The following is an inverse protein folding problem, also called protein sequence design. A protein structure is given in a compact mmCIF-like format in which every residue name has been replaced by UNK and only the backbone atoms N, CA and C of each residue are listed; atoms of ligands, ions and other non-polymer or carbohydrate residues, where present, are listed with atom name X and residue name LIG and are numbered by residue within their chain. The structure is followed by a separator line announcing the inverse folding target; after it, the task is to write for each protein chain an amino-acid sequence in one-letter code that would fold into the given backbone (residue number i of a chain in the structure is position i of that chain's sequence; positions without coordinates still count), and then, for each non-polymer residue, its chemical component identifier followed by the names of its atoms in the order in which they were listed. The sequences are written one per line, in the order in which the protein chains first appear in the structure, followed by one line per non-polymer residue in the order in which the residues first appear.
data_IF_271716236616
#
_entry.id   IF_271716236616
#
_cell.length_a   1.000
_cell.length_b   1.000
_cell.length_c   1.000
_cell.angle_alpha   90.00
_cell.angle_beta   90.00
_cell.angle_gamma   90.00
#
_symmetry.space_group_name_H-M   'P 1'
#
loop_
_entity.id
_entity.type
_entity.pdbx_description
1 polymer ?
#
# COMPACT_ATOMS: atom_id res chain seq x y z
N UNK A 1 -2.17 -34.35 23.09
CA UNK A 1 -1.53 -33.38 23.29
C UNK A 1 -1.59 -32.21 21.75
N UNK A 2 -2.51 -31.11 21.63
CA UNK A 2 -2.69 -30.12 21.01
C UNK A 2 -0.98 -29.16 20.99
N UNK A 3 -0.34 -29.15 19.54
CA UNK A 3 0.69 -28.58 19.32
C UNK A 3 0.19 -26.88 19.52
N UNK A 4 0.63 -25.93 20.32
CA UNK A 4 0.19 -24.54 20.45
C UNK A 4 0.99 -24.38 19.02
N UNK A 5 0.26 -23.99 18.08
CA UNK A 5 0.65 -22.95 17.28
C UNK A 5 0.91 -21.63 17.74
N UNK A 6 2.58 -21.83 17.78
CA UNK A 6 3.04 -20.79 18.29
C UNK A 6 3.02 -19.59 17.37
N UNK A 7 2.79 -18.07 17.72
CA UNK A 7 2.72 -16.93 17.31
C UNK A 7 3.75 -16.15 16.35
N UNK A 8 3.93 -16.38 15.41
CA UNK A 8 5.01 -15.36 14.66
C UNK A 8 6.13 -14.60 15.81
N UNK A 9 4.78 -13.83 16.64
CA UNK A 9 5.70 -13.13 17.22
C UNK A 9 6.17 -13.34 19.22
N UNK A 10 5.66 -14.81 19.26
CA UNK A 10 6.42 -15.53 20.11
C UNK A 10 7.56 -16.26 19.88
N UNK A 11 7.31 -16.45 18.59
CA UNK A 11 9.31 -17.35 17.89
C UNK A 11 9.90 -16.07 17.95
N UNK A 12 9.94 -15.08 17.51
CA UNK A 12 11.37 -13.52 17.71
C UNK A 12 10.78 -13.14 19.10
N UNK A 13 9.63 -12.97 19.96
CA UNK A 13 10.25 -12.04 21.61
C UNK A 13 10.39 -12.88 22.33
N UNK A 14 9.82 -14.55 22.43
CA UNK A 14 10.22 -15.91 23.43
C UNK A 14 10.86 -14.52 24.97
N UNK A 15 10.32 -14.80 25.73
CA UNK A 15 10.56 -14.94 27.64
C UNK A 15 11.21 -13.51 27.81
N UNK A 16 11.60 -12.55 26.38
CA UNK A 16 12.84 -11.21 26.63
C UNK A 16 11.83 -10.38 27.10
N UNK A 17 10.06 -10.39 26.58
CA UNK A 17 9.73 -9.05 26.29
C UNK A 17 8.83 -8.99 27.59
N UNK A 18 8.21 -10.36 28.22
CA UNK A 18 6.95 -10.20 29.31
C UNK A 18 7.57 -10.07 30.44
N UNK A 19 9.13 -9.49 30.33
CA UNK A 19 9.97 -9.41 31.82
C UNK A 19 9.63 -8.11 32.57
N UNK A 20 9.41 -6.85 32.78
CA UNK A 20 9.76 -5.87 33.11
C UNK A 20 8.85 -4.70 33.27
N UNK A 21 7.39 -5.32 33.00
CA UNK A 21 6.16 -3.83 33.42
C UNK A 21 5.79 -4.60 34.94
N UNK A 22 5.65 -3.80 36.21
CA UNK A 22 5.19 -4.19 37.06
C UNK A 22 3.27 -3.24 36.65
N UNK A 23 2.26 -4.11 36.05
CA UNK A 23 0.85 -3.73 35.82
C UNK A 23 0.48 -2.42 36.78
N UNK A 24 0.95 -2.51 37.90
CA UNK A 24 0.62 -1.41 38.94
C UNK A 24 1.62 -0.11 39.54
N UNK A 25 2.27 -0.56 38.13
CA UNK A 25 3.02 0.92 38.08
C UNK A 25 2.72 1.80 36.55
N UNK A 26 2.04 1.34 36.00
CA UNK A 26 1.64 1.87 34.99
C UNK A 26 0.76 2.66 34.64
N UNK A 27 0.81 4.18 34.12
CA UNK A 27 0.24 4.92 34.14
C UNK A 27 -0.73 5.14 32.52
N UNK A 28 -1.80 5.53 32.36
CA UNK A 28 -2.65 5.71 31.07
C UNK A 28 -2.31 7.48 30.97
N UNK A 29 -1.38 7.64 30.00
CA UNK A 29 -1.17 9.09 29.89
C UNK A 29 -2.65 9.78 29.45
N UNK A 30 -2.60 10.39 30.41
CA UNK A 30 -4.32 11.15 30.31
C UNK A 30 -4.30 11.82 29.08
N UNK A 31 -5.16 11.74 28.04
CA UNK A 31 -5.51 12.57 26.86
C UNK A 31 -5.13 11.07 25.65
N UNK A 32 -4.58 10.25 26.23
CA UNK A 32 -4.35 9.65 24.75
C UNK A 32 -5.45 8.19 25.24
N UNK A 33 -6.45 7.81 25.34
CA UNK A 33 -7.27 7.08 24.96
C UNK A 33 -6.66 5.84 24.03
N UNK A 34 -6.76 4.47 24.07
CA UNK A 34 -6.75 3.06 23.53
C UNK A 34 -6.94 3.63 22.16
N UNK A 35 -6.15 3.42 21.17
CA UNK A 35 -6.48 2.91 19.85
C UNK A 35 -6.93 1.91 19.76
N UNK A 36 -7.97 1.90 19.24
CA UNK A 36 -8.99 0.29 18.39
C UNK A 36 -7.86 0.30 17.21
N UNK A 37 -7.28 -0.76 17.27
CA UNK A 37 -6.84 -0.74 16.11
C UNK A 37 -7.64 -2.07 15.58
N UNK A 38 -8.86 -1.46 15.05
CA UNK A 38 -9.68 -3.12 14.79
C UNK A 38 -9.91 -2.70 12.99
N UNK A 39 -8.43 -3.89 12.60
CA UNK A 39 -8.87 -4.46 11.72
C UNK A 39 -10.69 -4.79 11.08
N UNK A 40 -11.23 -3.63 10.62
CA UNK A 40 -12.67 -4.20 10.24
C UNK A 40 -12.72 -5.32 9.54
N UNK A 41 -12.72 -6.44 9.61
CA UNK A 41 -12.81 -7.71 8.50
C UNK A 41 -14.12 -6.75 7.80
N UNK A 42 -14.49 -6.22 7.89
CA UNK A 42 -15.27 -4.86 6.57
C UNK A 42 -14.05 -4.73 5.40
N UNK A 43 -12.93 -3.95 5.67
CA UNK A 43 -12.44 -3.26 4.97
C UNK A 43 -11.19 -4.62 4.28
N UNK A 44 -11.01 -5.56 4.94
CA UNK A 44 -10.37 -6.59 4.44
C UNK A 44 -11.21 -7.36 3.59
N UNK A 45 -12.34 -7.20 3.41
CA UNK A 45 -13.43 -8.41 2.70
C UNK A 45 -14.05 -7.81 1.86
N UNK A 46 -13.67 -6.16 1.74
CA UNK A 46 -14.26 -5.86 0.28
C UNK A 46 -13.59 -5.75 -0.64
N UNK A 47 -14.29 -6.17 -1.74
CA UNK A 47 -13.49 -6.18 -2.83
C UNK A 47 -12.67 -4.89 -3.27
N UNK A 48 -13.08 -3.78 -3.26
CA UNK A 48 -12.93 -2.41 -3.75
C UNK A 48 -12.12 -1.99 -2.76
N UNK A 49 -12.19 -2.15 -2.03
CA UNK A 49 -11.09 -1.69 -1.03
C UNK A 49 -9.66 -2.35 -0.86
N UNK A 50 -10.04 -3.34 -1.05
CA UNK A 50 -9.19 -4.48 -1.15
C UNK A 50 -8.08 -4.33 -2.26
N UNK A 51 -8.96 -4.61 -3.71
CA UNK A 51 -7.98 -3.92 -4.74
C UNK A 51 -7.20 -2.37 -4.72
N UNK A 52 -7.91 -1.36 -4.12
CA UNK A 52 -7.46 0.00 -3.84
C UNK A 52 -5.76 -0.70 -2.62
N UNK A 53 -5.81 -1.15 -1.81
CA UNK A 53 -4.60 -1.22 -0.90
C UNK A 53 -3.82 -2.20 -1.14
N UNK A 54 -4.37 -3.27 -2.35
CA UNK A 54 -3.70 -4.03 -3.15
C UNK A 54 -2.69 -3.01 -4.05
N UNK A 55 -3.71 -2.68 -5.23
CA UNK A 55 -2.95 -1.54 -5.94
C UNK A 55 -1.38 -1.07 -5.08
N UNK A 56 -1.67 0.11 -4.13
CA UNK A 56 -0.82 1.23 -3.58
C UNK A 56 -0.07 -0.08 -2.93
N UNK A 57 -0.03 -0.83 -2.44
CA UNK A 57 1.12 -1.71 -1.48
C UNK A 57 1.90 -2.52 -2.61
N UNK A 58 1.15 -2.73 -3.78
CA UNK A 58 2.09 -3.52 -4.79
C UNK A 58 3.15 -2.62 -4.84
N UNK A 59 3.02 -0.90 -5.70
CA UNK A 59 3.61 0.06 -6.29
C UNK A 59 4.66 0.59 -5.16
N UNK A 60 3.95 0.92 -3.92
CA UNK A 60 5.01 0.94 -2.79
C UNK A 60 6.33 0.32 -2.68
N UNK A 61 5.53 -1.78 -2.19
CA UNK A 61 6.87 -2.57 -2.67
C UNK A 61 7.78 -2.49 -3.61
N UNK A 62 7.71 -1.59 -4.65
CA UNK A 62 8.47 -1.64 -5.59
C UNK A 62 9.98 -0.71 -5.28
N UNK A 63 9.60 0.17 -3.95
CA UNK A 63 10.45 1.11 -3.68
C UNK A 63 11.11 0.25 -3.16
N UNK A 64 12.99 0.99 -3.59
CA UNK A 64 14.25 0.41 -2.65
C UNK A 64 14.56 1.28 -2.18
N UNK A 65 14.11 0.78 -0.43
CA UNK A 65 14.91 1.31 0.41
C UNK A 65 16.92 1.42 0.38
N UNK A 66 17.43 2.90 0.55
CA UNK A 66 19.17 2.54 0.83
C UNK A 66 19.18 3.54 1.61
N UNK A 67 20.69 3.15 2.64
CA UNK A 67 21.10 3.73 3.62
C UNK A 67 21.88 4.71 2.85
N UNK A 68 21.47 6.30 2.73
CA UNK A 68 22.91 7.31 2.35
C UNK A 68 23.44 7.65 3.80
N UNK A 69 24.36 8.27 3.46
CA UNK A 69 25.09 9.60 4.01
C UNK A 69 25.52 10.40 3.47
N UNK A 70 24.90 11.94 3.68
CA UNK A 70 25.22 13.41 2.84
C UNK A 70 25.93 14.06 4.04
N UNK A 71 27.26 14.33 2.87
CA UNK A 71 27.91 15.13 3.43
C UNK A 71 28.13 16.39 2.72
N UNK A 72 27.45 17.52 2.92
CA UNK A 72 27.34 18.76 2.26
C UNK A 72 26.59 18.29 1.06
N UNK A 73 26.88 18.87 -0.30
CA UNK A 73 26.24 18.30 -1.36
C UNK A 73 26.16 16.86 -2.19
N UNK A 74 27.38 16.25 -1.23
CA UNK A 74 27.65 14.68 -2.14
C UNK A 74 26.57 13.90 -0.94
N UNK A 75 26.10 12.97 -1.70
CA UNK A 75 25.32 11.68 -1.02
C UNK A 75 25.92 10.13 -1.23
N UNK A 76 26.08 9.78 -0.30
CA UNK A 76 26.80 8.53 -0.59
C UNK A 76 26.58 7.34 -0.02
N UNK A 77 26.12 6.39 -1.01
CA UNK A 77 25.25 5.24 -0.63
C UNK A 77 26.20 4.52 0.42
N UNK A 78 25.75 4.06 1.41
CA UNK A 78 26.49 3.06 2.15
C UNK A 78 25.94 1.80 2.47
N UNK A 79 26.91 0.97 2.13
CA UNK A 79 26.67 -0.77 1.98
C UNK A 79 27.15 -1.09 3.28
N UNK A 80 26.33 -1.41 4.34
CA UNK A 80 26.84 -2.23 5.81
C UNK A 80 25.10 -2.89 6.10
N UNK A 81 25.34 -3.55 7.31
CA UNK A 81 24.09 -4.46 7.97
C UNK A 81 22.98 -3.45 7.42
N UNK A 82 22.91 -2.38 8.36
CA UNK A 82 21.49 -1.38 7.90
C UNK A 82 21.18 -1.42 6.68
N UNK A 83 21.60 -1.27 5.87
CA UNK A 83 21.47 -1.07 4.58
C UNK A 83 21.37 -2.32 3.67
N UNK A 84 21.91 -3.82 4.14
CA UNK A 84 21.37 -4.97 4.18
C UNK A 84 19.61 -5.39 4.92
N UNK A 85 19.96 -4.59 5.89
CA UNK A 85 18.49 -5.12 6.68
C UNK A 85 16.90 -4.86 5.87
N UNK A 86 17.55 -3.43 5.56
CA UNK A 86 16.26 -2.34 4.94
C UNK A 86 15.85 -3.09 3.47
N UNK A 87 17.32 -3.55 2.35
CA UNK A 87 17.05 -3.62 0.93
C UNK A 87 17.46 -5.04 0.74
N UNK A 88 17.43 -5.68 1.36
CA UNK A 88 17.34 -7.59 1.40
C UNK A 88 16.51 -8.58 2.33
N UNK A 89 16.78 -8.32 3.55
CA UNK A 89 16.22 -9.11 4.18
C UNK A 89 16.12 -8.42 5.70
N UNK A 90 15.08 -7.71 5.81
CA UNK A 90 14.19 -7.26 6.90
C UNK A 90 14.00 -8.40 8.00
N UNK A 91 13.75 -9.24 7.70
CA UNK A 91 13.64 -10.60 8.63
C UNK A 91 13.85 -11.70 8.47
N UNK A 92 13.83 -12.72 9.17
CA UNK A 92 14.02 -14.32 8.49
C UNK A 92 12.93 -14.75 7.27
N UNK A 93 11.46 -13.89 7.68
CA UNK A 93 10.49 -14.51 7.38
C UNK A 93 9.97 -13.73 5.90
N UNK A 94 10.48 -12.72 5.40
CA UNK A 94 10.13 -11.63 4.47
C UNK A 94 11.23 -11.16 3.77
N UNK A 95 11.08 -11.65 2.50
CA UNK A 95 11.81 -10.24 1.60
C UNK A 95 11.48 -8.55 1.80
N UNK A 96 12.90 -7.86 1.06
CA UNK A 96 11.93 -6.41 1.40
C UNK A 96 10.38 -6.55 0.65
N UNK A 97 10.31 -6.82 -0.61
CA UNK A 97 9.32 -6.57 -0.99
C UNK A 97 8.00 -7.13 0.12
N UNK A 98 8.10 -8.30 0.13
CA UNK A 98 7.04 -8.67 1.51
C UNK A 98 7.09 -7.23 2.59
N UNK A 99 7.84 -7.43 2.75
CA UNK A 99 8.01 -6.22 4.62
C UNK A 99 7.24 -5.05 3.74
N UNK A 100 7.73 -4.44 2.84
CA UNK A 100 6.67 -3.24 2.59
C UNK A 100 5.69 -3.58 2.24
N UNK A 101 5.05 -4.30 1.10
CA UNK A 101 3.83 -4.88 0.89
C UNK A 101 3.23 -4.73 2.52
N UNK A 102 3.40 -5.46 3.37
CA UNK A 102 2.75 -5.44 4.48
C UNK A 102 2.60 -4.18 5.28
N UNK A 103 3.75 -4.02 5.08
CA UNK A 103 3.57 -2.63 6.19
C UNK A 103 2.52 -1.82 5.24
N UNK A 104 2.58 -1.53 4.20
CA UNK A 104 1.98 -0.31 3.65
C UNK A 104 0.15 -0.77 3.63
N UNK A 105 0.08 -2.24 3.50
CA UNK A 105 -1.18 -2.85 3.32
C UNK A 105 -1.73 -2.82 4.93
N UNK A 106 -1.12 -2.96 6.15
CA UNK A 106 -1.25 -2.39 7.45
C UNK A 106 -1.66 -1.08 7.72
N UNK A 107 -1.18 0.17 7.22
CA UNK A 107 -0.85 1.25 7.56
C UNK A 107 -2.13 1.91 6.42
N UNK A 108 -2.86 1.13 5.12
CA UNK A 108 -3.61 1.77 4.46
C UNK A 108 -5.31 1.15 5.76
N UNK A 109 -4.78 -0.01 5.88
CA UNK A 109 -6.23 -0.47 6.62
C UNK A 109 -6.69 -0.39 7.84
N UNK A 110 -5.56 0.13 9.00
CA UNK A 110 -5.75 0.62 10.17
C UNK A 110 -5.24 1.88 10.51
N UNK A 111 -4.68 2.91 9.12
CA UNK A 111 -4.07 4.24 9.28
C UNK A 111 -2.96 4.40 10.85
N UNK A 112 -2.50 3.21 11.17
CA UNK A 112 -1.52 3.03 12.16
C UNK A 112 -0.67 1.72 11.88
N UNK A 113 0.53 1.93 11.46
CA UNK A 113 1.59 1.11 11.47
C UNK A 113 2.47 0.92 12.03
N UNK A 114 3.04 -0.26 12.48
CA UNK A 114 3.69 -0.50 14.65
C UNK A 114 4.82 -1.68 13.43
N UNK A 115 6.27 -1.25 13.22
CA UNK A 115 6.86 -1.49 12.84
C UNK A 115 7.84 -2.26 14.20
N UNK A 116 8.50 -3.53 14.73
CA UNK A 116 9.25 -3.54 15.67
C UNK A 116 10.96 -3.60 15.01
N UNK A 117 11.52 -2.51 16.08
CA UNK A 117 13.31 -2.76 15.66
C UNK A 117 13.82 -3.93 16.53
N UNK A 118 13.87 -4.53 16.13
CA UNK A 118 15.19 -6.00 16.82
C UNK A 118 16.43 -4.98 16.69
N UNK A 119 17.32 -5.19 18.03
CA UNK A 119 18.36 -4.73 18.09
C UNK A 119 18.87 -5.64 19.19
N UNK A 120 20.44 -5.77 19.01
CA UNK A 120 21.08 -6.94 20.00
C UNK A 120 21.42 -5.88 21.06
N UNK A 121 22.25 -6.67 21.99
CA UNK A 121 22.98 -5.91 23.38
C UNK A 121 24.25 -5.37 23.21
N UNK A 122 24.28 -5.03 22.17
CA UNK A 122 25.38 -3.83 21.50
C UNK A 122 25.10 -3.37 20.81
N UNK A 123 23.96 -3.02 20.53
CA UNK A 123 22.82 -1.95 19.69
C UNK A 123 22.47 -2.00 18.32
N UNK A 124 23.21 -3.12 17.52
CA UNK A 124 22.94 -3.70 16.32
C UNK A 124 21.31 -3.71 15.75
N UNK A 125 21.59 -3.30 14.79
CA UNK A 125 19.91 -3.67 13.89
C UNK A 125 20.01 -5.05 13.48
N UNK A 126 18.84 -6.31 14.00
CA UNK A 126 19.07 -7.48 13.62
C UNK A 126 18.16 -7.86 12.51
N UNK A 127 16.96 -7.20 13.05
CA UNK A 127 15.98 -6.95 11.76
C UNK A 127 14.48 -5.96 12.55
N UNK A 128 13.56 -6.15 11.15
CA UNK A 128 12.45 -5.38 11.37
C UNK A 128 10.79 -6.41 11.19
N UNK A 129 10.10 -6.30 12.11
CA UNK A 129 9.19 -6.76 11.86
C UNK A 129 7.64 -5.83 12.19
N UNK A 130 6.67 -5.88 11.04
CA UNK A 130 5.48 -5.23 11.14
C UNK A 130 4.90 -6.13 11.95
N UNK A 131 4.33 -5.09 12.97
CA UNK A 131 3.09 -5.68 13.59
C UNK A 131 1.72 -5.89 13.10
N UNK A 132 0.79 -6.38 13.94
CA UNK A 132 -0.58 -6.61 13.76
C UNK A 132 -1.56 -6.74 14.94
N UNK A 133 -1.86 -5.33 15.54
CA UNK A 133 -1.92 -5.54 17.31
C UNK A 133 -3.29 -5.45 16.40
N UNK A 134 -4.63 -5.94 17.87
CA UNK A 134 -5.69 -6.09 17.83
C UNK A 134 -5.88 -4.74 18.13
N UNK A 135 -5.23 -4.14 19.72
CA UNK A 135 -5.07 -2.93 20.43
C UNK A 135 -3.95 -2.06 20.45
N UNK A 136 -4.13 -1.22 20.63
CA UNK A 136 -2.83 -0.55 20.99
C UNK A 136 -2.88 0.63 21.83
N UNK A 137 -2.31 0.31 23.24
CA UNK A 137 -2.75 1.77 23.71
C UNK A 137 -0.86 2.56 24.45
N UNK A 138 -1.14 3.62 24.78
CA UNK A 138 0.03 4.28 24.65
C UNK A 138 -0.46 4.45 26.51
N UNK A 139 0.76 3.83 27.37
CA UNK A 139 1.29 4.03 28.62
C UNK A 139 2.58 4.23 29.22
N UNK A 140 2.88 4.94 30.48
CA UNK A 140 4.44 5.65 30.59
C UNK A 140 4.48 4.87 31.72
N UNK A 141 5.82 4.56 32.04
CA UNK A 141 7.15 3.88 33.40
C UNK A 141 8.05 4.47 33.33
N UNK A 142 8.06 5.15 34.14
CA UNK A 142 9.18 5.81 34.83
C UNK A 142 10.01 6.50 34.23
N UNK A 143 8.84 7.72 33.30
CA UNK A 143 8.94 8.61 32.57
C UNK A 143 9.05 8.52 31.17
N UNK A 144 9.48 6.93 31.15
CA UNK A 144 9.51 6.61 29.65
C UNK A 144 8.23 5.84 28.91
N UNK A 145 8.47 5.95 27.76
CA UNK A 145 6.84 5.95 26.96
C UNK A 145 6.99 4.70 26.10
N UNK A 146 5.54 3.55 27.01
CA UNK A 146 5.61 2.75 26.39
C UNK A 146 4.46 2.22 25.37
N UNK A 147 4.41 1.27 24.16
CA UNK A 147 3.11 0.64 23.65
C UNK A 147 2.71 -0.66 24.70
N UNK A 148 1.36 -0.95 24.71
CA UNK A 148 0.91 -2.19 25.13
C UNK A 148 -0.01 -2.39 23.84
N UNK A 149 0.51 -3.52 23.43
CA UNK A 149 -0.04 -4.28 22.09
C UNK A 149 -0.52 -5.26 23.06
N UNK A 150 -2.03 -5.93 22.66
CA UNK A 150 -2.73 -7.18 22.33
C UNK A 150 -3.00 -7.81 20.85
N UNK A 151 -2.70 -8.70 20.89
CA UNK A 151 -3.04 -9.23 19.49
C UNK A 151 -3.79 -10.55 19.47
N UNK A 152 -4.60 -10.96 18.37
CA UNK A 152 -5.56 -11.69 18.20
C UNK A 152 -5.73 -13.25 19.09
N UNK A 153 -4.08 -13.67 19.51
CA UNK A 153 -3.91 -14.96 20.08
C UNK A 153 -4.18 -14.25 22.22
N UNK A 154 -5.06 -13.07 22.12
CA UNK A 154 -4.80 -12.68 23.42
C UNK A 154 -3.75 -12.57 24.26
N UNK A 155 -2.58 -12.67 23.54
CA UNK A 155 -1.11 -12.26 24.36
C UNK A 155 -1.38 -10.71 24.51
N UNK A 156 -0.66 -9.84 25.47
CA UNK A 156 -0.08 -8.69 25.59
C UNK A 156 1.39 -8.48 26.03
N UNK A 157 1.84 -7.41 25.05
CA UNK A 157 3.11 -7.01 24.82
C UNK A 157 3.00 -5.55 25.39
N UNK A 158 4.50 -5.38 26.47
CA UNK A 158 4.60 -4.34 26.03
C UNK A 158 6.10 -3.67 25.58
N UNK A 159 6.44 -2.71 25.11
CA UNK A 159 7.45 -2.52 23.96
C UNK A 159 7.51 -1.01 24.24
N UNK A 160 8.59 -0.73 24.42
CA UNK A 160 9.35 0.40 24.78
C UNK A 160 9.12 1.13 22.93
N UNK A 161 8.86 3.06 23.24
CA UNK A 161 8.49 3.38 21.58
C UNK A 161 9.76 3.57 20.88
N UNK A 162 10.72 3.90 21.80
CA UNK A 162 12.12 3.77 20.90
C UNK A 162 12.50 2.86 20.02
N UNK A 163 11.85 1.45 20.32
CA UNK A 163 11.83 0.55 19.61
C UNK A 163 10.78 0.51 18.56
N UNK A 164 9.97 0.90 18.08
CA UNK A 164 8.97 1.16 17.25
C UNK A 164 8.67 2.20 15.91
N UNK A 165 8.98 2.06 15.03
CA UNK A 165 8.87 3.08 13.72
C UNK A 165 7.28 2.83 13.94
N UNK A 166 6.77 3.60 13.83
CA UNK A 166 4.81 4.37 14.27
C UNK A 166 5.22 4.96 13.01
N UNK A 167 4.18 4.63 11.73
CA UNK A 167 3.59 4.93 10.28
C UNK A 167 2.06 5.92 10.88
N UNK A 168 1.68 6.70 10.26
CA UNK A 168 0.57 7.39 10.42
C UNK A 168 -0.31 7.76 8.88
N UNK A 169 -1.54 7.55 9.24
CA UNK A 169 -2.45 7.94 8.49
C UNK A 169 -3.51 8.80 8.83
N UNK A 170 -4.16 10.02 8.35
CA UNK A 170 -5.20 10.81 8.92
C UNK A 170 -4.53 11.24 9.92
N UNK A 171 -3.91 11.69 10.36
CA UNK A 171 -3.18 12.08 11.46
C UNK A 171 -3.78 13.59 12.01
N UNK A 172 -4.75 13.35 12.25
CA UNK A 172 -5.51 15.10 12.52
C UNK A 172 -5.71 15.10 13.92
N UNK A 173 -6.55 14.18 14.24
CA UNK A 173 -8.11 14.44 15.59
C UNK A 173 -6.89 13.75 16.93
N UNK A 174 -5.56 12.88 16.62
CA UNK A 174 -4.87 12.26 18.19
C UNK A 174 -3.58 12.91 17.84
N UNK A 175 -3.15 13.55 19.38
CA UNK A 175 -1.34 13.73 18.89
C UNK A 175 -0.52 12.68 18.64
N UNK A 176 -1.21 11.56 18.97
CA UNK A 176 -0.18 10.87 19.00
C UNK A 176 -0.76 9.50 17.94
N UNK A 177 -1.53 8.92 17.22
CA UNK A 177 -2.20 7.86 16.38
C UNK A 177 -2.68 8.71 15.23
N UNK A 178 -2.65 8.02 13.94
CA UNK A 178 -3.72 8.25 12.70
C UNK A 178 -5.00 8.08 13.20
N UNK A 179 -5.80 8.77 12.30
CA UNK A 179 -7.41 8.84 12.32
C UNK A 179 -7.97 7.13 12.25
N UNK A 180 -9.31 7.27 13.10
CA UNK A 180 -9.86 5.39 12.68
C UNK A 180 -10.56 5.57 11.48
N UNK A 181 -10.77 4.55 11.01
CA UNK A 181 -11.40 4.46 9.17
C UNK A 181 -12.90 4.22 9.63
N UNK A 182 -13.35 5.01 10.67
CA UNK A 182 -14.84 4.93 10.64
C UNK A 182 -15.70 5.54 8.86
N UNK A 183 -14.57 6.77 8.62
CA UNK A 183 -15.41 7.23 7.11
C UNK A 183 -15.64 6.43 6.41
N UNK A 184 -14.68 5.25 6.06
CA UNK A 184 -14.40 4.09 5.01
C UNK A 184 -15.32 3.34 5.64
N UNK A 185 -15.41 3.00 6.35
CA UNK A 185 -16.84 1.80 6.53
C UNK A 185 -18.08 2.44 6.54
N UNK A 186 -18.44 3.44 6.43
CA UNK A 186 -19.85 3.85 5.98
C UNK A 186 -19.47 3.79 4.51
N UNK A 187 -19.03 4.07 4.04
CA UNK A 187 -18.58 3.94 2.75
C UNK A 187 -18.68 2.51 2.02
N UNK A 188 -18.16 1.75 2.64
CA UNK A 188 -18.37 0.09 2.77
C UNK A 188 -19.57 -0.19 2.86
N UNK A 189 -19.93 0.10 4.14
CA UNK A 189 -21.68 -0.02 4.42
C UNK A 189 -22.79 0.16 2.80
N UNK A 190 -22.59 1.07 2.65
CA UNK A 190 -23.07 1.35 1.97
C UNK A 190 -23.09 0.97 0.53
N UNK A 191 -21.63 0.25 0.00
CA UNK A 191 -21.01 -0.37 -1.19
C UNK A 191 -21.87 -1.94 -0.86
N UNK A 192 -21.88 -2.19 0.30
CA UNK A 192 -22.33 -3.79 0.58
C UNK A 192 -23.79 -4.04 0.54
N UNK A 193 -24.50 -2.67 0.89
CA UNK A 193 -26.17 -2.69 0.32
C UNK A 193 -26.18 -2.81 -0.81
N UNK A 194 -25.40 -2.35 -1.53
CA UNK A 194 -25.94 -1.46 -3.04
C UNK A 194 -25.52 -3.14 -3.67
N UNK A 195 -24.67 -3.97 -3.24
CA UNK A 195 -24.21 -5.24 -4.00
C UNK A 195 -25.33 -6.59 -3.42
N UNK A 196 -25.89 -6.23 -2.20
CA UNK A 196 -27.04 -7.26 -1.57
C UNK A 196 -27.84 -6.62 -2.49
N UNK A 197 -28.78 -5.77 -2.57
CA UNK A 197 -29.44 -5.38 -3.53
C UNK A 197 -29.61 -6.38 -4.85
N UNK A 198 -28.19 -5.66 -5.39
CA UNK A 198 -28.05 -6.36 -6.99
C UNK A 198 -28.22 -7.98 -6.75
N UNK A 199 -27.65 -8.79 -5.51
CA UNK A 199 -27.78 -10.08 -5.53
C UNK A 199 -29.30 -10.58 -5.22
N UNK A 200 -30.13 -9.71 -4.38
CA UNK A 200 -31.31 -10.13 -4.42
C UNK A 200 -32.53 -9.61 -5.80
N UNK A 201 -31.90 -8.46 -6.26
CA UNK A 201 -32.17 -8.76 -7.73
C UNK A 201 -32.53 -9.15 -8.46
N UNK A 202 -31.61 -10.03 -9.29
CA UNK A 202 -30.71 -11.26 -9.76
C UNK A 202 -31.79 -12.71 -9.02
N UNK A 203 -31.75 -12.44 -7.58
CA UNK A 203 -32.49 -13.79 -7.25
C UNK A 203 -34.32 -13.76 -7.37
N UNK A 204 -34.68 -12.60 -7.31
CA UNK A 204 -35.78 -12.07 -7.68
C UNK A 204 -35.99 -12.45 -9.25
N UNK A 205 -35.63 -11.82 -9.85
CA UNK A 205 -35.67 -11.75 -11.84
C UNK A 205 -35.62 -13.23 -11.80
N UNK A 206 -34.92 -14.36 -11.24
CA UNK A 206 -34.21 -15.81 -11.60
C UNK A 206 -35.79 -16.39 -10.91
N UNK A 207 -36.47 -16.41 -10.16
CA UNK A 207 -37.50 -16.81 -9.23
C UNK A 207 -38.66 -16.97 -10.13
N UNK A 208 -39.43 -17.80 -10.54
CA UNK A 208 -41.15 -17.45 -10.48
C UNK A 208 -41.72 -16.98 -9.54
N UNK A 209 -42.77 -16.45 -9.42
CA UNK A 209 -43.44 -15.76 -8.25
C UNK A 209 -44.84 -15.06 -8.48
N UNK A 210 -45.59 -15.88 -7.84
CA UNK A 210 -47.14 -15.57 -8.16
C UNK A 210 -47.91 -16.35 -6.88
N UNK A 211 -49.08 -16.47 -6.35
CA UNK A 211 -50.26 -16.27 -5.64
C UNK A 211 -50.55 -17.76 -6.22
N UNK A 212 -50.76 -18.78 -5.91
CA UNK A 212 -51.42 -20.13 -6.35
C UNK A 212 -52.60 -19.89 -5.05
N UNK A 213 -53.86 -19.63 -6.05
CA UNK A 213 -55.19 -19.81 -5.58
C UNK A 213 -55.90 -20.70 -5.75
N UNK A 214 -56.41 -21.16 -4.25
CA UNK A 214 -57.35 -21.83 -4.77
C UNK A 214 -59.21 -21.85 -4.44
N UNK A 215 -59.72 -21.94 -5.66
CA UNK A 215 -60.95 -21.66 -6.08
C UNK A 215 -62.03 -22.65 -5.09
N UNK A 216 -62.49 -21.99 -4.00
CA UNK A 216 -64.12 -22.27 -3.73
C UNK A 216 -64.14 -23.67 -2.61
N UNK A 217 -62.27 -23.70 -1.47
CA UNK A 217 -62.02 -24.44 -1.10
C UNK A 217 -61.83 -24.05 0.40
N UNK A 218 -62.13 -24.77 1.49
CA UNK A 218 -61.44 -24.24 2.47
C UNK A 218 -60.07 -25.60 3.17
N UNK A 219 -58.61 -25.03 2.72
CA UNK A 219 -57.79 -25.90 2.84
C UNK A 219 -57.19 -25.88 3.62
N UNK A 220 -56.51 -26.79 4.52
CA UNK A 220 -55.75 -26.89 5.64
C UNK A 220 -54.30 -26.66 5.04
N UNK A 221 -53.66 -26.43 5.73
CA UNK A 221 -51.89 -25.89 5.51
C UNK A 221 -51.19 -27.03 5.34
N UNK A 222 -51.94 -27.95 5.61
CA UNK A 222 -51.16 -29.31 4.69
C UNK A 222 -51.30 -29.59 3.52
N UNK A 223 -52.08 -29.51 2.91
CA UNK A 223 -53.21 -29.66 1.55
C UNK A 223 -52.67 -28.43 0.85
N UNK A 224 -52.47 -26.95 1.51
CA UNK A 224 -51.84 -25.71 0.57
C UNK A 224 -50.12 -26.12 0.34
N UNK A 225 -49.79 -26.74 1.00
CA UNK A 225 -47.77 -26.60 1.18
C UNK A 225 -48.08 -27.87 0.30
N UNK A 226 -49.09 -28.76 -0.13
CA UNK A 226 -48.56 -29.67 -0.99
C UNK A 226 -49.05 -29.67 -2.54
N UNK A 227 -49.76 -28.53 -2.85
CA UNK A 227 -50.57 -28.14 -3.86
C UNK A 227 -49.57 -27.34 -4.41
N UNK A 228 -48.59 -26.59 -3.52
CA UNK A 228 -47.89 -25.90 -3.67
C UNK A 228 -46.29 -26.35 -4.19
N UNK A 229 -46.23 -27.37 -3.49
CA UNK A 229 -45.02 -28.34 -4.06
C UNK A 229 -45.30 -29.07 -5.27
N UNK A 230 -46.32 -29.38 -5.79
CA UNK A 230 -46.81 -30.51 -6.93
C UNK A 230 -46.74 -29.57 -8.27
N UNK A 231 -47.90 -28.42 -8.19
CA UNK A 231 -47.17 -27.37 -8.96
C UNK A 231 -45.89 -26.89 -9.26
N UNK A 232 -44.95 -26.94 -8.29
CA UNK A 232 -43.26 -26.22 -8.45
C UNK A 232 -42.76 -27.28 -9.31
N UNK A 233 -43.12 -28.44 -8.43
CA UNK A 233 -42.21 -29.75 -9.52
C UNK A 233 -42.86 -30.09 -10.86
N UNK A 234 -44.33 -29.88 -11.13
CA UNK A 234 -44.70 -29.99 -12.65
C UNK A 234 -43.87 -28.99 -13.39
N UNK A 235 -43.61 -28.01 -12.67
CA UNK A 235 -42.89 -26.65 -13.59
C UNK A 235 -41.65 -27.39 -13.63
N UNK A 236 -40.66 -27.75 -12.45
CA UNK A 236 -39.41 -28.15 -12.48
C UNK A 236 -39.19 -29.14 -13.51
N UNK A 237 -39.87 -30.46 -13.75
CA UNK A 237 -39.54 -31.66 -14.37
C UNK A 237 -40.37 -31.28 -15.86
N UNK A 238 -41.08 -29.86 -16.56
CA UNK A 238 -41.29 -29.94 -17.45
C UNK A 238 -40.28 -29.49 -18.28
N UNK A 239 -39.83 -30.22 -19.30
CA UNK A 239 -39.31 -29.81 -20.60
C UNK A 239 -39.27 -28.38 -21.23
N UNK A 240 -40.44 -27.84 -21.24
CA UNK A 240 -40.84 -26.99 -22.31
C UNK A 240 -41.27 -25.42 -20.65
N UNK A 241 -40.86 -25.69 -19.84
CA UNK A 241 -41.48 -25.05 -19.11
C UNK A 241 -42.87 -24.75 -18.68
N UNK A 242 -44.14 -25.54 -18.94
CA UNK A 242 -45.34 -24.87 -18.89
C UNK A 242 -45.71 -26.27 -17.60
N UNK A 243 -46.48 -25.73 -17.02
CA UNK A 243 -46.74 -26.68 -15.57
C UNK A 243 -48.47 -26.36 -16.48
N UNK A 244 -49.18 -27.31 -16.03
CA UNK A 244 -50.14 -27.77 -15.58
C UNK A 244 -51.27 -27.04 -14.02
N UNK A 245 -52.10 -26.09 -14.75
CA UNK A 245 -52.90 -26.50 -13.20
C UNK A 245 -54.30 -27.00 -13.10
N UNK A 246 -54.66 -27.80 -12.16
CA UNK A 246 -56.36 -27.91 -12.38
C UNK A 246 -57.10 -26.75 -12.10
N UNK A 247 -58.42 -27.63 -12.49
CA UNK A 247 -59.54 -26.19 -13.05
C UNK A 247 -59.90 -25.57 -11.58
N UNK A 248 -59.08 -26.25 -9.94
CA UNK A 248 -59.49 -25.41 -9.07
C UNK A 248 -58.56 -25.02 -8.36
N UNK A 249 -57.37 -24.41 -9.23
CA UNK A 249 -56.38 -23.50 -9.09
C UNK A 249 -56.29 -22.36 -9.97
N UNK A 250 -55.76 -21.11 -9.56
CA UNK A 250 -55.86 -19.92 -10.32
C UNK A 250 -54.22 -19.73 -10.05
N UNK A 251 -53.61 -19.40 -10.92
CA UNK A 251 -52.05 -18.83 -10.36
C UNK A 251 -52.03 -17.27 -11.20
N UNK A 252 -51.41 -16.44 -10.05
CA UNK A 252 -51.27 -14.79 -10.66
C UNK A 252 -49.82 -14.90 -10.44
N UNK A 253 -49.55 -14.35 -11.32
CA UNK A 253 -48.08 -13.87 -11.14
C UNK A 253 -48.02 -12.44 -11.31
N UNK A 254 -46.61 -12.56 -9.82
CA UNK A 254 -46.57 -11.02 -9.51
C UNK A 254 -45.38 -10.61 -9.90
N UNK A 255 -45.46 -9.70 -10.80
CA UNK A 255 -44.71 -9.16 -11.33
C UNK A 255 -43.48 -8.15 -10.46
N UNK A 256 -42.46 -8.43 -9.79
CA UNK A 256 -41.50 -8.10 -8.77
C UNK A 256 -40.18 -7.25 -10.03
N UNK A 257 -40.58 -5.92 -9.94
CA UNK A 257 -39.59 -5.83 -10.89
C UNK A 257 -38.96 -4.89 -9.75
N UNK A 258 -37.67 -5.30 -9.54
CA UNK A 258 -36.74 -4.88 -8.52
C UNK A 258 -35.83 -3.22 -8.84
N UNK A 259 -36.46 -2.39 -8.05
CA UNK A 259 -35.18 -1.07 -8.67
C UNK A 259 -33.67 -1.84 -8.14
N UNK A 260 -33.08 -1.70 -9.23
CA UNK A 260 -31.72 -1.46 -9.27
C UNK A 260 -31.26 0.27 -9.62
N UNK A 261 -29.73 0.15 -9.08
CA UNK A 261 -29.25 1.28 -8.70
C UNK A 261 -28.62 1.79 -10.20
N UNK A 262 -28.82 2.46 -10.50
CA UNK A 262 -28.17 3.29 -11.95
C UNK A 262 -26.88 3.01 -11.81
N UNK A 263 -26.15 2.95 -12.85
CA UNK A 263 -24.74 2.85 -13.09
C UNK A 263 -24.02 3.73 -12.38
N UNK A 264 -24.76 5.00 -12.65
CA UNK A 264 -24.26 6.57 -11.91
C UNK A 264 -24.20 5.88 -10.72
N UNK A 265 -25.45 5.66 -9.91
CA UNK A 265 -25.26 5.62 -8.49
C UNK A 265 -24.37 4.64 -8.32
N UNK A 266 -24.14 3.40 -8.76
CA UNK A 266 -23.01 2.48 -8.33
C UNK A 266 -21.64 3.36 -9.03
N UNK A 267 -21.27 4.11 -9.82
CA UNK A 267 -20.27 4.91 -9.93
C UNK A 267 -19.68 5.72 -8.85
N UNK A 268 -20.29 6.35 -8.46
CA UNK A 268 -20.74 7.28 -7.26
C UNK A 268 -20.00 6.53 -5.85
N UNK A 269 -20.72 5.39 -5.56
CA UNK A 269 -20.64 4.48 -4.55
C UNK A 269 -19.31 3.94 -4.04
N UNK A 270 -18.91 3.49 -5.36
CA UNK A 270 -17.20 3.14 -5.00
C UNK A 270 -16.36 3.82 -5.73
N UNK A 271 -17.05 5.23 -6.27
CA UNK A 271 -16.37 6.39 -6.39
C UNK A 271 -15.63 6.73 -5.00
N UNK A 272 -16.46 6.80 -3.92
CA UNK A 272 -16.15 7.15 -2.52
C UNK A 272 -14.60 6.59 -2.05
N UNK A 273 -15.18 5.27 -1.85
CA UNK A 273 -13.81 4.16 -1.87
C UNK A 273 -12.55 4.53 -2.32
N UNK A 274 -12.97 4.69 -3.52
CA UNK A 274 -11.28 5.33 -4.17
C UNK A 274 -11.48 6.50 -4.36
N UNK A 275 -11.87 7.61 -3.68
CA UNK A 275 -11.34 9.09 -3.41
C UNK A 275 -10.75 8.74 -1.86
N UNK A 276 -11.41 7.70 -1.05
CA UNK A 276 -10.57 7.98 0.27
C UNK A 276 -9.17 7.42 0.20
N UNK A 277 -8.86 6.20 -1.06
CA UNK A 277 -7.61 5.97 -0.82
C UNK A 277 -6.76 6.76 -1.89
N UNK A 278 -7.49 7.88 -2.91
CA UNK A 278 -6.79 8.65 -3.52
C UNK A 278 -6.61 7.90 -4.63
N UNK A 279 -6.99 6.74 -5.10
CA UNK A 279 -6.82 6.32 -6.59
C UNK A 279 -7.81 6.08 -7.36
N UNK A 280 -7.51 6.33 -8.73
CA UNK A 280 -8.34 6.14 -9.75
C UNK A 280 -8.22 4.61 -10.48
N UNK A 281 -10.16 4.23 -10.93
CA UNK A 281 -9.86 3.11 -11.07
C UNK A 281 -9.22 2.94 -12.36
N UNK A 282 -9.18 3.74 -13.44
CA UNK A 282 -7.97 3.58 -14.21
C UNK A 282 -6.52 2.90 -13.98
N UNK A 283 -5.69 3.82 -12.98
CA UNK A 283 -4.50 3.03 -12.02
C UNK A 283 -4.89 1.15 -11.52
N UNK A 284 -6.31 1.16 -11.25
CA UNK A 284 -6.52 -0.34 -10.60
C UNK A 284 -6.71 -1.31 -11.55
N UNK A 285 -7.35 -0.87 -12.78
CA UNK A 285 -7.55 -1.67 -14.31
C UNK A 285 -6.26 -1.53 -14.57
N UNK A 286 -5.04 -1.36 -14.47
CA UNK A 286 -3.92 -1.08 -15.39
C UNK A 286 -4.28 -0.21 -17.05
N UNK A 287 -5.60 0.50 -16.87
CA UNK A 287 -5.80 1.22 -18.03
C UNK A 287 -5.49 2.79 -18.12
N UNK A 288 -4.18 3.39 -17.12
CA UNK A 288 -3.63 4.43 -17.41
C UNK A 288 -3.06 5.09 -18.72
N UNK A 289 -3.00 6.58 -18.63
CA UNK A 289 -2.04 7.11 -19.00
C UNK A 289 -0.86 7.61 -18.47
N UNK A 290 0.04 8.10 -19.07
CA UNK A 290 1.54 8.64 -18.23
C UNK A 290 0.72 9.84 -17.43
N UNK A 291 0.06 11.07 -17.65
CA UNK A 291 -0.36 11.76 -16.26
C UNK A 291 -1.50 11.61 -15.59
N UNK A 292 -2.00 10.19 -15.96
CA UNK A 292 -2.92 9.68 -14.65
C UNK A 292 -1.83 8.76 -14.00
N UNK A 293 -1.04 7.99 -14.55
CA UNK A 293 0.45 7.80 -13.46
C UNK A 293 1.26 8.65 -12.28
N UNK A 294 1.41 9.87 -13.46
CA UNK A 294 2.11 10.60 -12.71
C UNK A 294 2.06 11.37 -11.42
N UNK A 295 0.42 11.53 -11.20
CA UNK A 295 -0.79 12.12 -10.72
C UNK A 295 -0.56 10.79 -9.47
N UNK A 296 -0.71 9.60 -9.90
CA UNK A 296 -0.78 8.82 -8.44
C UNK A 296 0.56 8.80 -7.64
N UNK A 297 1.66 8.64 -8.52
CA UNK A 297 2.97 8.58 -7.63
C UNK A 297 2.93 9.99 -7.17
N UNK A 298 2.85 11.10 -7.57
CA UNK A 298 3.11 12.50 -7.06
C UNK A 298 1.77 12.50 -5.70
N UNK A 299 0.87 11.78 -6.22
CA UNK A 299 -0.39 12.25 -4.65
C UNK A 299 -0.58 11.16 -4.02
N UNK A 300 0.19 9.72 -3.96
CA UNK A 300 -0.06 8.62 -3.27
C UNK A 300 1.70 8.01 -2.98
N UNK A 301 2.25 7.87 -3.68
CA UNK A 301 3.29 7.08 -3.70
C UNK A 301 4.51 7.78 -3.11
N UNK A 302 4.71 9.03 -3.63
CA UNK A 302 6.17 9.87 -2.94
C UNK A 302 5.83 10.18 -1.74
N UNK A 303 4.69 10.72 -1.46
CA UNK A 303 4.17 10.78 -0.16
C UNK A 303 4.57 9.78 0.86
N UNK A 304 4.08 8.18 0.81
CA UNK A 304 4.34 7.46 1.25
C UNK A 304 5.88 7.74 1.58
N UNK A 305 6.53 7.48 0.72
CA UNK A 305 8.15 6.97 0.32
C UNK A 305 8.96 8.09 1.06
N UNK A 306 8.26 9.72 1.43
CA UNK A 306 8.69 10.46 2.74
C UNK A 306 8.48 10.02 3.76
N UNK A 307 7.56 9.60 3.55
CA UNK A 307 7.00 9.43 5.25
C UNK A 307 7.82 7.99 5.99
N UNK A 308 7.68 6.94 5.21
CA UNK A 308 9.02 5.71 5.13
C UNK A 308 10.17 6.44 5.64
N UNK A 309 11.40 7.10 5.14
CA UNK A 309 12.27 7.29 4.60
C UNK A 309 12.60 8.13 6.03
N UNK A 310 11.57 9.18 6.63
CA UNK A 310 11.68 10.04 7.48
C UNK A 310 11.52 8.63 9.30
N UNK A 311 10.54 8.32 8.61
CA UNK A 311 10.06 7.24 10.17
C UNK A 311 11.43 6.39 10.49
N UNK A 312 11.92 5.73 9.38
CA UNK A 312 12.68 4.93 9.67
C UNK A 312 14.15 5.53 9.58
N UNK A 313 14.75 6.71 9.40
CA UNK A 313 16.34 7.15 9.54
C UNK A 313 15.96 8.31 11.17
N UNK A 314 14.53 8.57 12.04
CA UNK A 314 14.43 8.99 13.22
C UNK A 314 14.66 7.64 14.11
N UNK A 315 14.02 6.59 13.42
CA UNK A 315 14.09 5.56 14.52
C UNK A 315 14.90 4.87 14.98
N UNK A 316 15.94 4.67 13.51
CA UNK A 316 17.24 3.51 13.31
C UNK A 316 18.30 4.37 13.82
N UNK A 317 18.35 5.51 13.78
CA UNK A 317 19.62 6.16 13.71
C UNK A 317 19.80 6.84 15.10
N UNK A 318 20.99 7.34 15.79
CA UNK A 318 20.77 8.24 16.99
C UNK A 318 20.81 9.80 16.35
N UNK A 319 20.44 10.38 16.88
CA UNK A 319 20.63 12.08 16.67
C UNK A 319 21.95 12.64 15.96
N UNK A 320 23.41 12.00 16.83
CA UNK A 320 24.52 12.31 16.41
C UNK A 320 24.28 11.47 15.30
N UNK A 321 24.25 10.24 14.92
CA UNK A 321 23.97 9.96 13.24
C UNK A 321 23.63 10.65 12.45
N UNK A 322 22.27 11.45 12.48
CA UNK A 322 21.56 12.36 11.67
C UNK A 322 21.62 13.05 11.56
N UNK A 323 22.78 13.87 12.79
CA UNK A 323 23.52 15.39 12.05
C UNK A 323 24.73 14.80 11.38
N UNK A 324 25.40 13.71 11.69
CA UNK A 324 26.22 13.29 10.65
C UNK A 324 26.08 12.88 9.14
N UNK A 325 24.35 13.43 9.15
CA UNK A 325 24.07 13.50 7.60
C UNK A 325 23.57 11.94 7.08
N UNK A 326 23.45 10.21 7.94
CA UNK A 326 23.22 9.23 8.15
C UNK A 326 21.34 9.69 7.64
N UNK A 327 20.74 9.02 6.62
CA UNK A 327 19.44 8.91 6.25
C UNK A 327 19.21 7.19 5.19
N UNK A 328 17.91 7.32 5.58
CA UNK A 328 16.77 6.25 4.72
C UNK A 328 16.03 6.77 4.40
N UNK A 329 16.40 6.40 2.26
CA UNK A 329 15.50 6.60 1.66
C UNK A 329 14.88 5.50 0.94
N UNK A 330 13.48 5.72 0.96
CA UNK A 330 12.46 5.21 0.18
C UNK A 330 12.60 5.58 -1.63
N UNK A 331 13.02 4.98 -3.00
CA UNK A 331 12.71 5.71 -4.04
C UNK A 331 12.25 4.55 -5.20
N UNK A 332 11.42 4.99 -5.77
CA UNK A 332 11.01 4.42 -6.93
C UNK A 332 11.84 4.98 -8.31
N UNK A 333 12.59 4.33 -8.73
CA UNK A 333 13.21 4.61 -9.54
C UNK A 333 12.50 4.31 -11.25
N UNK A 334 11.30 6.16 -10.97
CA UNK A 334 10.87 5.99 -12.06
C UNK A 334 11.33 5.47 -13.54
N UNK A 335 12.09 5.44 -13.84
CA UNK A 335 13.02 5.65 -15.12
C UNK A 335 12.94 3.71 -15.27
N UNK A 336 13.30 2.91 -14.64
CA UNK A 336 13.11 1.98 -14.73
C UNK A 336 11.57 1.19 -15.28
N UNK A 337 10.28 2.09 -14.66
CA UNK A 337 9.06 1.48 -15.32
C UNK A 337 8.56 2.47 -16.08
N UNK A 338 9.79 2.94 -16.96
CA UNK A 338 8.86 3.96 -18.20
C UNK A 338 9.09 3.19 -19.31
N UNK A 339 8.68 3.21 -20.18
CA UNK A 339 8.51 2.93 -21.71
C UNK A 339 9.68 2.97 -22.33
N UNK A 340 9.92 2.02 -23.15
CA UNK A 340 11.09 1.78 -23.72
C UNK A 340 11.43 3.20 -24.32
N UNK A 341 10.73 3.80 -25.24
CA UNK A 341 10.84 5.01 -25.89
C UNK A 341 11.42 5.97 -24.84
N UNK A 342 10.53 6.27 -23.66
CA UNK A 342 10.96 7.19 -22.51
C UNK A 342 12.67 6.89 -22.34
N UNK A 343 12.92 6.42 -21.58
CA UNK A 343 14.10 5.17 -21.16
C UNK A 343 15.18 5.90 -22.76
N UNK A 344 14.86 5.75 -23.87
CA UNK A 344 16.17 5.90 -24.96
C UNK A 344 15.68 7.05 -25.22
N UNK A 345 15.18 7.92 -24.89
CA UNK A 345 14.92 9.37 -25.34
C UNK A 345 15.99 9.93 -24.28
N UNK A 346 15.52 9.69 -22.86
CA UNK A 346 16.33 9.91 -21.02
C UNK A 346 17.88 10.09 -21.74
N UNK A 347 18.00 8.70 -21.93
CA UNK A 347 19.91 8.17 -22.21
C UNK A 347 20.05 9.61 -23.19
N UNK A 348 19.33 9.15 -24.73
CA UNK A 348 19.85 10.07 -25.54
C UNK A 348 20.45 11.66 -25.05
N UNK A 349 19.21 11.98 -24.45
CA UNK A 349 19.23 13.37 -24.16
C UNK A 349 20.51 14.09 -23.29
N UNK A 350 20.31 13.21 -21.95
CA UNK A 350 21.37 13.27 -21.06
C UNK A 350 22.98 12.50 -21.47
N UNK A 351 22.60 11.70 -22.31
CA UNK A 351 24.24 11.16 -22.52
C UNK A 351 24.69 12.43 -23.42
N UNK A 352 23.81 13.11 -24.57
CA UNK A 352 23.94 14.03 -25.58
C UNK A 352 24.99 15.42 -24.58
N UNK A 353 24.34 15.60 -22.95
CA UNK A 353 24.81 16.21 -22.44
C UNK A 353 26.38 16.33 -21.60
N UNK A 354 26.54 14.96 -21.34
CA UNK A 354 27.18 13.75 -20.32
C UNK A 354 26.95 13.98 -19.23
N UNK A 355 25.13 14.24 -18.66
CA UNK A 355 24.91 13.83 -17.57
C UNK A 355 25.19 12.69 -16.62
N UNK A 356 25.15 11.52 -17.83
CA UNK A 356 25.22 9.89 -17.11
C UNK A 356 26.39 9.22 -17.82
N UNK A 357 26.82 8.76 -16.70
CA UNK A 357 27.81 7.84 -17.59
C UNK A 357 27.65 5.79 -18.63
N UNK A 358 28.15 5.76 -19.17
CA UNK A 358 28.22 4.62 -20.15
C UNK A 358 27.24 3.33 -19.41
N UNK A 359 27.53 3.19 -17.74
CA UNK A 359 27.20 1.62 -17.50
C UNK A 359 25.82 2.30 -16.55
N UNK A 360 25.69 3.95 -16.38
CA UNK A 360 24.22 4.23 -15.98
C UNK A 360 23.31 4.32 -16.68
N UNK A 361 23.31 4.56 -18.47
CA UNK A 361 22.64 4.37 -19.39
C UNK A 361 22.38 3.01 -19.57
N UNK A 362 23.33 1.98 -19.47
CA UNK A 362 23.06 0.40 -19.50
C UNK A 362 21.77 0.33 -18.19
N UNK A 363 22.08 0.53 -17.34
CA UNK A 363 21.46 -0.04 -16.00
C UNK A 363 19.69 0.79 -16.39
N UNK A 364 19.50 1.83 -17.05
CA UNK A 364 18.63 2.35 -17.56
C UNK A 364 17.74 1.33 -18.18
N UNK A 365 18.78 0.45 -19.22
CA UNK A 365 17.90 -0.03 -20.27
C UNK A 365 17.83 -1.84 -19.87
N UNK A 366 18.19 -1.99 -18.19
CA UNK A 366 18.29 -3.13 -17.54
C UNK A 366 19.58 -4.17 -18.63
N UNK A 367 20.66 -3.54 -19.18
CA UNK A 367 21.85 -4.37 -19.47
C UNK A 367 22.82 -4.15 -18.27
N UNK A 368 23.71 -5.15 -18.04
CA UNK A 368 24.74 -5.37 -17.27
C UNK A 368 25.78 -4.30 -17.50
N UNK A 369 26.21 -3.60 -16.54
CA UNK A 369 27.51 -2.85 -16.50
C UNK A 369 28.76 -3.80 -17.17
N UNK A 370 29.55 -2.64 -17.94
CA UNK A 370 30.98 -2.53 -18.88
C UNK A 370 32.12 -3.12 -17.64
N UNK A 371 31.92 -2.01 -16.78
CA UNK A 371 32.54 -1.83 -15.65
C UNK A 371 34.25 -0.83 -16.24
N UNK A 372 34.75 -0.94 -15.18
CA UNK A 372 36.25 0.02 -15.57
C UNK A 372 36.21 1.24 -15.49
N UNK A 373 36.93 2.06 -16.67
CA UNK A 373 37.05 2.62 -17.13
C UNK A 373 35.95 3.69 -17.99
N UNK A 374 35.79 2.49 -18.98
CA UNK A 374 34.92 2.52 -20.15
C UNK A 374 33.57 2.55 -19.55
N UNK A 375 32.71 1.88 -18.52
CA UNK A 375 31.93 1.78 -18.05
C UNK A 375 31.07 3.45 -17.21
N UNK A 376 32.45 3.95 -16.50
CA UNK A 376 32.61 5.21 -15.87
C UNK A 376 32.29 6.73 -16.71
N UNK A 377 32.72 6.50 -17.77
CA UNK A 377 32.85 7.07 -19.37
C UNK A 377 32.07 8.09 -19.26
N UNK A 378 31.47 9.85 -19.55
CA UNK A 378 30.52 10.25 -19.78
C UNK A 378 30.87 10.46 -21.37
N UNK A 379 30.10 9.95 -22.31
CA UNK A 379 29.84 10.68 -23.40
C UNK A 379 29.02 11.88 -23.78
N UNK A 380 29.85 13.03 -24.52
CA UNK A 380 29.50 14.22 -24.85
C UNK A 380 29.31 14.49 -26.13
N UNK A 381 28.03 14.89 -26.78
CA UNK A 381 28.18 15.73 -28.31
C UNK A 381 29.39 16.29 -28.35
N UNK A 382 30.27 16.19 -29.55
CA UNK A 382 30.58 17.55 -29.65
C UNK A 382 29.98 19.47 -29.86
N UNK A 383 28.48 19.31 -29.54
CA UNK A 383 27.85 20.66 -29.59
C UNK A 383 27.89 21.30 -28.33
N UNK A 384 28.41 20.10 -27.06
CA UNK A 384 27.88 20.81 -26.11
C UNK A 384 29.62 21.01 -25.59
N UNK A 385 29.56 22.33 -24.96
CA UNK A 385 30.75 23.42 -24.86
C UNK A 385 30.69 23.87 -23.72
N UNK A 386 32.02 23.32 -22.79
CA UNK A 386 31.51 23.50 -21.15
C UNK A 386 31.07 25.02 -20.98
N UNK A 387 30.59 26.02 -19.88
CA UNK A 387 30.05 26.82 -20.08
C UNK A 387 31.58 28.36 -19.75
N UNK A 388 32.12 27.75 -19.05
CA UNK A 388 33.42 28.00 -18.92
C UNK A 388 34.21 28.12 -19.85
N UNK A 389 34.15 27.93 -21.13
CA UNK A 389 34.93 27.95 -22.40
C UNK A 389 34.17 28.35 -23.40
N UNK A 390 32.74 28.87 -23.28
CA UNK A 390 32.02 29.46 -23.95
C UNK A 390 32.30 31.00 -24.51
N UNK A 391 33.17 31.57 -24.12
CA UNK A 391 33.74 32.78 -24.14
C UNK A 391 34.99 32.68 -25.14
N UNK A 392 35.94 31.54 -24.94
CA UNK A 392 36.92 31.49 -26.03
C UNK A 392 36.49 30.61 -27.42
N UNK A 393 35.28 29.86 -27.38
CA UNK A 393 34.85 29.68 -28.46
C UNK A 393 33.88 31.02 -29.36
N UNK A 394 33.36 31.72 -28.41
CA UNK A 394 32.75 32.25 -29.28
C UNK A 394 33.69 33.76 -29.81
N UNK A 395 34.80 34.29 -28.92
CA UNK A 395 35.65 35.34 -29.50
C UNK A 395 36.45 34.63 -30.34
N UNK A 396 35.72 34.61 -31.32
CA UNK A 396 36.65 33.64 -32.44
C UNK A 396 37.91 34.47 -33.13
N UNK A 397 39.19 33.58 -32.67
CA UNK A 397 40.90 33.53 -32.80
C UNK A 397 41.19 35.07 -33.45
N UNK A 398 40.88 35.72 -32.79
CA UNK A 398 41.81 36.92 -33.52
C UNK A 398 43.60 37.21 -32.61
N UNK A 399 44.42 36.16 -32.93
CA UNK A 399 45.35 35.92 -33.15
C UNK A 399 46.23 36.09 -34.13
N UNK A 400 45.94 37.23 -35.10
CA UNK A 400 46.59 37.65 -35.91
C UNK A 400 48.39 38.27 -35.27
N UNK A 401 48.91 37.10 -35.80
CA UNK A 401 50.42 37.17 -36.00
C UNK A 401 51.16 38.14 -37.11
N UNK A 402 51.28 39.29 -36.55
CA UNK A 402 51.71 40.13 -37.78
C UNK A 402 53.21 40.13 -37.67
N UNK A 403 53.35 39.49 -38.89
CA UNK A 403 54.68 39.15 -39.52
C UNK A 403 55.35 40.56 -39.73
N UNK A 404 56.11 41.39 -38.77
CA UNK A 404 56.55 42.15 -39.62
C UNK A 404 57.98 41.49 -40.12
N UNK A 405 57.87 42.03 -41.48
CA UNK A 405 59.24 42.10 -42.39
C UNK A 405 60.70 42.85 -41.90
N UNK A 406 61.57 42.27 -41.56
CA UNK A 406 62.74 42.83 -41.32
C UNK A 406 63.26 43.12 -42.97
N UNK A 407 63.04 44.01 -43.62
CA UNK A 407 64.47 44.37 -44.58
C UNK A 407 65.48 45.37 -44.26
N UNK A 408 66.38 44.77 -44.15
CA UNK A 408 68.13 45.12 -44.34
C UNK A 408 68.68 43.96 -44.26
#
# INVERSE_FOLDING_TARGET
MKKEKRSLFNMVFGNKVQKMVNETTLKLLSGYNATYTDISDNIADNIIARECINTIATHCAKMMPKHYQQNGELKNHISGQINYIISVKPNPFMTTYDFIYKTISLLLAQNNEYIYIDIDEKGYLRGLYPLNPLFCTLVEDDGEVWLKFQFIDGNIYYVKYSRIIHLKNFYNKHDFYGDTNQVLDKAIETQTVADDGIKNAIKISASLRGVLKAANAILKDKDIKEMKNNFVQSLLSSTDGIGSLDARMDFKEINLNPVLLEKEQLEMVNGNIYGYFMISENIIKSKYTADEWNAFYESVLEPKAIQMGQAFTNAIFSEKAIKDGHRIEFSVNRIKYAKTETKITLIKEAGALGLITVDEGREILDLPAIGGEEGKKRLQTLNVINANLADKYQGGGNDGKSNKGNEN
#
